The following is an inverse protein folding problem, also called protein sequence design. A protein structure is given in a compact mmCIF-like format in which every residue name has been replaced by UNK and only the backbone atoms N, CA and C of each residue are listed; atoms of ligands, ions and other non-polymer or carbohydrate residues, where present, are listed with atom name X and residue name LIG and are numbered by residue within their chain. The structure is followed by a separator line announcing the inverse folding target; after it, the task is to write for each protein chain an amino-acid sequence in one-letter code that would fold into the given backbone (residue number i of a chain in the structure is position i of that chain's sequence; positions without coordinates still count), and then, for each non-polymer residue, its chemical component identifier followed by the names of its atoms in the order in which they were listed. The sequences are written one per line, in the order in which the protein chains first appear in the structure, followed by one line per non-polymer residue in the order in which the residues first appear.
data_IF_307869950121
#
_entry.id   IF_307869950121
#
_cell.length_a   1.000
_cell.length_b   1.000
_cell.length_c   1.000
_cell.angle_alpha   90.00
_cell.angle_beta   90.00
_cell.angle_gamma   90.00
#
_symmetry.space_group_name_H-M   'P 1'
#
loop_
_entity.id
_entity.type
_entity.pdbx_description
1 polymer ?
#
# COMPACT_ATOMS: atom_id res chain seq x y z
N UNK A 1 -29.70 -11.32 -8.45
CA UNK A 1 -29.21 -11.19 -6.74
C UNK A 1 -27.63 -11.63 -6.56
N UNK A 2 -27.05 -12.38 -6.84
CA UNK A 2 -26.15 -13.08 -6.58
C UNK A 2 -25.10 -12.06 -6.61
N UNK A 3 -25.31 -10.73 -7.97
CA UNK A 3 -24.25 -10.15 -8.48
C UNK A 3 -24.37 -9.22 -7.37
N UNK A 4 -25.21 -9.02 -6.47
CA UNK A 4 -25.26 -7.64 -5.43
C UNK A 4 -24.43 -8.38 -4.73
N UNK A 5 -24.33 -9.77 -4.05
CA UNK A 5 -23.11 -10.34 -3.22
C UNK A 5 -21.77 -10.20 -3.42
N UNK A 6 -21.61 -10.54 -4.70
CA UNK A 6 -20.51 -10.03 -5.61
C UNK A 6 -19.93 -8.89 -5.51
N UNK A 7 -20.68 -7.78 -5.84
CA UNK A 7 -20.31 -6.42 -5.49
C UNK A 7 -19.88 -6.31 -4.59
N UNK A 8 -20.68 -6.53 -3.20
CA UNK A 8 -20.35 -6.24 -1.41
C UNK A 8 -19.17 -7.11 -1.27
N UNK A 9 -19.12 -8.35 -2.05
CA UNK A 9 -17.64 -9.17 -1.73
C UNK A 9 -16.35 -8.23 -1.80
N UNK A 10 -16.61 -7.69 -3.37
CA UNK A 10 -15.33 -6.89 -4.06
C UNK A 10 -15.27 -5.38 -3.15
N UNK A 11 -16.22 -4.97 -2.65
CA UNK A 11 -16.20 -3.43 -2.09
C UNK A 11 -15.50 -3.74 -0.42
N UNK A 12 -15.06 -5.47 0.30
CA UNK A 12 -14.51 -5.40 0.97
C UNK A 12 -13.15 -5.62 1.24
N UNK A 13 -12.28 -5.33 -0.41
CA UNK A 13 -10.84 -5.38 -0.85
C UNK A 13 -11.34 -4.07 -1.45
N UNK A 14 -9.90 -3.29 -0.88
CA UNK A 14 -9.91 -1.92 -1.34
C UNK A 14 -8.17 -2.41 -1.98
N UNK A 15 -8.18 -2.30 -3.25
CA UNK A 15 -6.50 -1.70 -3.47
C UNK A 15 -6.30 -0.49 -3.78
N UNK A 16 -4.80 -0.30 -3.07
CA UNK A 16 -4.53 1.11 -2.97
C UNK A 16 -2.98 0.73 -3.26
N UNK A 17 -1.91 2.25 -3.69
CA UNK A 17 -0.76 2.49 -3.89
C UNK A 17 -0.57 3.38 -2.87
N UNK A 18 0.86 2.61 -2.24
CA UNK A 18 1.36 3.91 -1.43
C UNK A 18 3.08 4.06 -1.75
N UNK A 19 2.93 5.53 -2.21
CA UNK A 19 4.46 5.86 -2.63
C UNK A 19 4.95 6.00 -0.96
N UNK A 20 6.21 5.37 -0.84
CA UNK A 20 7.13 5.73 0.49
C UNK A 20 8.49 5.98 0.14
N UNK A 21 8.45 7.28 0.79
CA UNK A 21 10.02 7.84 0.55
C UNK A 21 10.82 7.33 2.31
N UNK A 22 12.09 7.22 1.66
CA UNK A 22 13.15 6.58 2.64
C UNK A 22 14.23 7.53 3.35
N UNK A 23 14.22 7.03 4.65
CA UNK A 23 15.72 8.00 4.69
C UNK A 23 16.75 7.45 3.99
N UNK A 24 17.64 8.13 4.05
CA UNK A 24 19.19 7.93 2.86
C UNK A 24 19.68 6.45 3.48
N UNK A 25 20.06 5.70 2.57
CA UNK A 25 20.47 4.33 2.36
C UNK A 25 19.71 3.16 2.65
N UNK A 26 18.17 3.61 2.88
CA UNK A 26 17.53 2.44 4.06
C UNK A 26 16.19 2.17 3.12
N UNK A 27 16.45 2.11 1.81
CA UNK A 27 15.41 1.82 0.88
C UNK A 27 14.88 0.22 0.76
N UNK A 28 16.16 -0.32 0.57
CA UNK A 28 16.27 -1.89 1.19
C UNK A 28 15.64 -2.60 2.11
N UNK A 29 15.90 -1.90 3.25
CA UNK A 29 15.49 -2.64 4.16
C UNK A 29 14.29 -2.84 4.74
N UNK A 30 13.80 -1.17 4.62
CA UNK A 30 12.26 -0.48 4.09
C UNK A 30 11.54 -1.64 3.27
N UNK A 31 11.76 -1.66 2.09
CA UNK A 31 10.90 -2.31 0.95
C UNK A 31 11.13 -4.08 2.13
N UNK A 32 12.21 -4.60 2.60
CA UNK A 32 12.02 -6.06 2.55
C UNK A 32 11.00 -6.05 3.84
N UNK A 33 11.12 -4.85 4.79
CA UNK A 33 9.86 -4.94 5.71
C UNK A 33 8.47 -4.71 5.27
N UNK A 34 8.26 -4.25 4.34
CA UNK A 34 6.82 -3.61 3.95
C UNK A 34 6.44 -4.97 2.93
N UNK A 35 7.30 -5.93 2.75
CA UNK A 35 7.35 -6.85 1.51
C UNK A 35 6.57 -8.26 2.34
N UNK A 36 7.26 -8.28 3.91
CA UNK A 36 6.23 -8.84 4.70
C UNK A 36 5.14 -8.88 5.57
N UNK A 37 4.31 -7.51 4.81
CA UNK A 37 3.66 -7.05 6.10
C UNK A 37 2.18 -7.59 5.27
N UNK A 38 1.47 -7.70 5.96
CA UNK A 38 0.01 -8.45 5.84
C UNK A 38 -0.96 -7.29 4.88
N UNK A 39 -1.19 -7.48 4.03
CA UNK A 39 -1.91 -6.66 2.96
C UNK A 39 -1.06 -5.87 1.96
N UNK A 40 0.63 -5.77 1.96
CA UNK A 40 1.10 -5.83 1.19
C UNK A 40 1.19 -6.82 0.20
N UNK A 41 0.79 -6.62 -1.16
CA UNK A 41 0.84 -7.68 -2.67
C UNK A 41 2.60 -7.45 -3.40
N UNK A 42 2.94 -6.28 -3.12
CA UNK A 42 4.08 -5.84 -3.91
C UNK A 42 4.89 -4.45 -3.99
N UNK A 43 5.80 -4.67 -3.84
CA UNK A 43 6.68 -3.70 -3.31
C UNK A 43 7.39 -3.40 -4.62
N UNK A 44 8.02 -2.18 -5.42
CA UNK A 44 8.87 -1.58 -6.31
C UNK A 44 9.73 -0.40 -5.34
N UNK A 45 10.82 -0.56 -6.17
CA UNK A 45 11.40 0.81 -6.36
C UNK A 45 11.71 1.21 -7.24
N UNK A 46 11.34 2.99 -7.13
CA UNK A 46 10.78 3.53 -8.16
C UNK A 46 11.83 5.12 -8.59
N UNK A 47 11.86 5.97 -9.69
CA UNK A 47 12.45 6.58 -9.63
C UNK A 47 11.34 8.31 -9.13
N UNK A 48 11.71 9.32 -9.00
CA UNK A 48 10.63 10.31 -8.62
C UNK A 48 11.29 10.89 -7.18
N UNK A 49 10.39 11.40 -7.09
CA UNK A 49 10.48 12.11 -5.56
C UNK A 49 10.64 10.74 -4.27
N UNK A 50 9.70 9.94 -4.73
CA UNK A 50 9.73 8.85 -4.04
C UNK A 50 10.32 7.70 -4.27
N UNK A 51 10.97 6.65 -2.87
CA UNK A 51 12.14 5.56 -2.88
C UNK A 51 11.39 4.01 -3.52
N UNK A 52 9.85 3.90 -2.57
CA UNK A 52 8.79 2.79 -3.34
C UNK A 52 8.00 3.15 -3.71
N UNK A 53 7.03 2.42 -4.47
CA UNK A 53 6.01 2.12 -4.43
C UNK A 53 5.17 0.80 -4.43
N UNK A 54 4.11 0.77 -3.04
CA UNK A 54 3.67 -0.24 -2.77
C UNK A 54 2.22 -0.55 -3.08
N UNK A 55 2.49 -2.01 -3.39
CA UNK A 55 0.58 -1.77 -3.70
C UNK A 55 0.14 -2.58 -2.74
N UNK A 56 -1.06 -2.54 -2.52
CA UNK A 56 -1.79 -3.22 -1.21
C UNK A 56 -3.52 -3.84 -1.35
N UNK A 57 -3.66 -4.19 -0.77
CA UNK A 57 -4.80 -4.70 -1.01
C UNK A 57 -5.80 -4.65 0.05
N UNK A 58 -6.61 -4.48 0.80
CA UNK A 58 -7.09 -4.06 2.09
C UNK A 58 -8.25 -4.52 2.66
N UNK A 59 -8.74 -4.57 3.33
CA UNK A 59 -9.61 -5.40 4.06
C UNK A 59 -10.22 -4.16 5.35
N UNK A 60 -9.44 -3.68 5.45
CA UNK A 60 -9.04 -2.78 6.79
C UNK A 60 -9.49 -1.16 6.24
N UNK A 61 -9.23 -0.40 7.15
CA UNK A 61 -9.66 1.14 6.72
C UNK A 61 -7.58 1.80 6.18
N UNK A 62 -7.96 2.89 4.98
CA UNK A 62 -6.87 2.62 4.39
C UNK A 62 -6.09 3.88 5.11
N UNK A 63 -6.78 4.85 5.75
CA UNK A 63 -5.73 5.78 6.77
C UNK A 63 -5.34 4.97 8.04
N UNK A 64 -5.87 3.34 8.64
CA UNK A 64 -5.38 2.91 9.47
C UNK A 64 -4.48 2.42 8.93
N UNK A 65 -4.26 1.79 8.19
CA UNK A 65 -3.37 0.91 7.38
C UNK A 65 -2.16 1.80 7.15
N UNK A 66 -2.09 2.99 6.82
CA UNK A 66 -0.94 3.80 6.20
C UNK A 66 -0.29 4.23 7.48
N UNK A 67 -1.29 4.95 8.16
CA UNK A 67 -0.91 5.31 9.62
C UNK A 67 -0.09 4.67 10.75
N UNK A 68 -0.86 3.52 10.82
CA UNK A 68 -0.66 3.22 12.33
C UNK A 68 0.35 1.44 11.52
N UNK A 69 0.55 1.19 10.58
CA UNK A 69 1.29 0.31 9.79
C UNK A 69 2.75 0.72 9.09
N UNK A 70 2.43 1.39 7.97
CA UNK A 70 3.29 1.65 6.52
C UNK A 70 4.26 2.47 7.65
N UNK A 71 3.30 3.82 7.89
CA UNK A 71 4.50 5.15 8.19
C UNK A 71 5.28 4.71 9.74
N UNK A 72 4.50 3.63 10.11
CA UNK A 72 5.81 3.51 12.02
C UNK A 72 7.07 2.29 11.38
N UNK A 73 7.11 1.67 10.17
CA UNK A 73 8.25 1.55 9.92
C UNK A 73 9.46 2.10 9.84
N UNK A 74 10.76 1.58 10.58
CA UNK A 74 11.62 2.60 11.15
C UNK A 74 12.40 3.13 9.47
N UNK A 75 12.88 4.23 9.35
CA UNK A 75 12.86 4.99 8.30
C UNK A 75 12.52 5.34 7.43
N UNK A 76 10.80 5.05 7.59
CA UNK A 76 9.80 6.03 6.43
C UNK A 76 9.68 7.33 6.68
N UNK A 77 10.37 7.72 6.02
CA UNK A 77 10.25 9.40 6.36
C UNK A 77 8.93 10.24 5.96
N UNK A 78 8.46 9.58 4.70
CA UNK A 78 7.20 10.21 4.41
C UNK A 78 6.12 9.02 3.48
N UNK A 79 4.48 9.66 3.17
CA UNK A 79 3.83 8.64 2.57
C UNK A 79 3.08 9.03 1.64
N UNK A 80 2.56 8.87 0.22
CA UNK A 80 1.63 9.70 0.00
C UNK A 80 0.71 8.08 -1.04
N UNK A 81 -0.74 8.40 -0.54
CA UNK A 81 -1.42 7.55 -0.60
C UNK A 81 -2.41 7.50 -1.95
N UNK A 82 -2.11 6.24 -3.09
CA UNK A 82 -3.30 6.80 -3.82
C UNK A 82 -4.44 5.33 -4.16
N UNK A 83 -5.89 5.70 -3.91
CA UNK A 83 -6.65 5.56 -3.98
C UNK A 83 -7.09 5.08 -5.09
N UNK A 84 -6.86 3.45 -5.52
CA UNK A 84 -7.97 3.16 -7.14
C UNK A 84 -9.59 3.37 -6.65
N UNK A 85 -10.26 3.63 -7.82
CA UNK A 85 -12.01 3.45 -7.91
C UNK A 85 -11.91 2.51 -8.66
N UNK A 86 -11.32 2.35 -9.94
CA UNK A 86 -12.00 1.42 -10.90
C UNK A 86 -10.27 0.91 -11.83
N UNK A 87 -10.37 -0.83 -11.84
CA UNK A 87 -9.62 -1.70 -12.87
C UNK A 87 -10.76 -1.77 -14.15
N UNK A 88 -9.93 -1.37 -15.61
CA UNK A 88 -10.30 -1.50 -16.17
C UNK A 88 -9.39 -2.84 -17.30
N UNK A 89 -8.64 -3.58 -16.39
CA UNK A 89 -7.87 -4.83 -17.23
C UNK A 89 -8.29 -5.93 -16.40
#
# INVERSE_FOLDING_TARGET
MHWIIHCRWEALVETIFVQVKCGPGSAYSVAQTLADMDGVSEVYSVSGPYDLLVKCHLEEDVGHFVNEKIYLVSDVVDTSTIITFNAFS
#
